data_IF_284690551953
#
_entry.id   IF_284690551953
#
_cell.length_a   1.000
_cell.length_b   1.000
_cell.length_c   1.000
_cell.angle_alpha   90.00
_cell.angle_beta   90.00
_cell.angle_gamma   90.00
#
_symmetry.space_group_name_H-M   'P 1'
#
loop_
_entity.id
_entity.type
_entity.pdbx_description
1 polymer ?
#
# COMPACT_ATOMS: atom_id res chain seq x y z
N UNK A 1 10.93 -1.37 -8.72
CA UNK A 1 10.96 -2.06 -7.48
C UNK A 1 9.79 -1.17 -7.00
N UNK A 2 9.27 -2.07 -5.53
CA UNK A 2 8.35 -1.13 -5.14
C UNK A 2 8.61 0.29 -4.36
N UNK A 3 8.01 1.34 -4.48
CA UNK A 3 8.50 2.48 -3.44
C UNK A 3 7.84 2.88 -2.11
N UNK A 4 7.37 1.55 -1.51
CA UNK A 4 6.98 1.19 0.06
C UNK A 4 7.17 -0.02 0.87
N UNK A 5 7.79 -0.96 0.29
CA UNK A 5 9.14 -2.01 0.70
C UNK A 5 10.20 -1.07 1.81
N UNK A 6 9.81 -1.47 3.17
CA UNK A 6 10.71 -1.27 4.12
C UNK A 6 10.51 0.10 4.74
N UNK A 7 9.28 1.05 4.16
CA UNK A 7 8.98 2.06 4.99
C UNK A 7 7.99 1.67 6.19
N UNK A 8 7.54 2.25 7.18
CA UNK A 8 6.54 2.69 8.30
C UNK A 8 4.94 3.01 7.59
N UNK A 9 4.08 2.58 7.61
CA UNK A 9 2.82 2.93 7.24
C UNK A 9 2.70 4.50 7.66
N UNK A 10 2.92 4.68 8.63
CA UNK A 10 2.94 6.76 8.40
C UNK A 10 3.97 7.37 7.57
N UNK A 11 4.83 7.23 6.77
CA UNK A 11 6.07 7.14 6.22
C UNK A 11 5.53 6.94 4.55
N UNK A 12 4.41 6.39 4.36
CA UNK A 12 3.74 6.15 3.31
C UNK A 12 3.14 7.59 2.64
N UNK A 13 3.77 7.98 1.70
CA UNK A 13 2.62 9.23 1.22
C UNK A 13 1.12 8.73 0.47
N UNK A 14 0.54 8.37 1.21
CA UNK A 14 -0.66 8.11 0.47
C UNK A 14 -1.99 9.34 0.34
N UNK A 15 -2.38 9.31 -1.03
CA UNK A 15 -3.35 10.15 -1.06
C UNK A 15 -4.48 10.47 0.08
N UNK A 16 -4.95 11.70 0.04
CA UNK A 16 -5.88 11.86 1.17
C UNK A 16 -7.25 11.31 1.48
N UNK A 17 -7.66 10.58 0.25
CA UNK A 17 -8.64 9.79 -0.06
C UNK A 17 -8.46 7.94 0.34
N UNK A 18 -7.23 8.01 0.49
CA UNK A 18 -6.56 6.32 0.86
C UNK A 18 -6.31 5.70 2.50
N UNK A 19 -6.56 5.03 2.76
CA UNK A 19 -5.94 4.59 3.83
C UNK A 19 -5.85 3.06 4.01
N UNK A 20 -4.54 2.59 4.64
CA UNK A 20 -4.37 1.31 4.58
C UNK A 20 -5.36 0.46 6.00
N UNK A 21 -5.41 -0.57 5.76
CA UNK A 21 -6.50 -1.43 6.85
C UNK A 21 -5.83 -2.41 7.52
N UNK A 22 -5.30 -3.11 6.44
CA UNK A 22 -4.27 -4.33 6.87
C UNK A 22 -3.52 -4.93 6.07
N UNK A 23 -2.31 -5.77 6.56
CA UNK A 23 -1.22 -6.11 5.74
C UNK A 23 -1.79 -7.58 5.92
N UNK A 24 -1.53 -8.51 4.69
CA UNK A 24 -1.38 -9.96 4.44
C UNK A 24 -0.21 -10.44 4.28
N UNK A 25 0.15 -10.96 5.27
CA UNK A 25 1.60 -11.47 5.34
C UNK A 25 1.53 -13.27 5.70
N UNK A 26 1.87 -13.81 4.36
CA UNK A 26 1.48 -15.46 4.52
C UNK A 26 0.18 -15.22 4.60
N UNK A 27 -0.36 -16.27 5.79
CA UNK A 27 -1.54 -16.83 6.63
C UNK A 27 -2.05 -15.90 7.87
N UNK A 28 -1.26 -14.87 7.76
CA UNK A 28 -1.71 -13.74 8.62
C UNK A 28 -2.33 -12.70 8.52
N UNK A 29 -3.47 -12.10 9.43
CA UNK A 29 -3.22 -10.74 9.03
C UNK A 29 -3.35 -9.67 10.27
N UNK A 30 -2.28 -8.74 9.90
CA UNK A 30 -2.01 -7.64 10.91
C UNK A 30 -2.68 -6.52 10.16
N UNK A 31 -3.05 -5.87 12.15
CA UNK A 31 -3.39 -4.51 11.72
C UNK A 31 -2.80 -3.55 11.03
N UNK A 32 -2.69 -2.49 10.07
CA UNK A 32 -1.99 -1.78 10.26
C UNK A 32 -1.76 -0.98 10.98
N UNK A 33 -0.78 -0.30 11.65
CA UNK A 33 -0.76 0.64 12.55
C UNK A 33 0.41 1.66 12.38
N UNK A 34 0.66 3.02 13.04
CA UNK A 34 1.66 3.96 12.33
C UNK A 34 3.02 3.22 11.95
N UNK A 35 3.37 2.61 13.29
CA UNK A 35 4.69 2.04 13.39
C UNK A 35 5.28 0.73 12.30
N UNK A 36 4.02 0.03 11.87
CA UNK A 36 3.85 -1.32 11.05
C UNK A 36 4.61 -0.84 9.85
N UNK A 37 6.08 -1.90 9.16
CA UNK A 37 6.93 -2.17 8.32
C UNK A 37 6.08 -2.88 7.24
N UNK A 38 6.17 -2.42 6.12
CA UNK A 38 5.79 -3.15 5.06
C UNK A 38 7.10 -3.62 4.26
N UNK A 39 6.64 -4.80 4.36
CA UNK A 39 7.99 -6.23 3.74
C UNK A 39 7.24 -6.73 2.16
N UNK A 40 8.32 -7.17 2.02
CA UNK A 40 8.75 -8.05 0.26
C UNK A 40 7.35 -8.81 0.34
N UNK A 41 6.46 -9.27 -0.58
CA UNK A 41 5.36 -9.83 -0.83
C UNK A 41 4.04 -9.36 0.24
N UNK A 42 4.22 -9.09 0.78
CA UNK A 42 3.13 -8.29 1.88
C UNK A 42 1.89 -8.08 0.89
N UNK A 43 0.67 -8.17 1.32
CA UNK A 43 -0.57 -7.47 0.55
C UNK A 43 -1.24 -7.06 1.05
N UNK A 44 -1.27 -5.74 0.82
CA UNK A 44 -1.99 -4.12 1.55
C UNK A 44 -2.99 -4.56 1.00
N UNK A 45 -4.20 -4.11 1.88
CA UNK A 45 -5.39 -3.56 1.64
C UNK A 45 -5.70 -2.34 2.42
N UNK A 46 -6.33 -1.54 0.74
CA UNK A 46 -6.67 0.11 0.91
C UNK A 46 -7.80 0.16 0.77
N UNK A 47 -8.75 1.29 1.43
CA UNK A 47 -9.58 1.86 1.24
C UNK A 47 -9.28 2.99 0.60
N UNK A 48 -10.19 3.46 -0.56
CA UNK A 48 -9.97 4.19 -1.23
C UNK A 48 -11.35 4.73 -1.40
N UNK A 49 -11.59 6.08 -1.04
CA UNK A 49 -13.16 6.89 -0.93
C UNK A 49 -13.48 7.69 -2.24
N UNK A 50 -12.24 7.65 -2.89
CA UNK A 50 -12.43 8.46 -4.29
C UNK A 50 -11.31 8.40 -5.24
N UNK A 51 -11.91 7.47 -6.10
CA UNK A 51 -11.89 6.64 -7.36
C UNK A 51 -10.61 7.27 -8.20
N UNK A 52 -10.37 8.79 -8.00
CA UNK A 52 -9.68 9.69 -8.92
C UNK A 52 -8.08 9.11 -8.38
N UNK A 53 -8.03 8.67 -7.17
CA UNK A 53 -7.01 8.46 -6.96
C UNK A 53 -5.65 6.56 -7.12
N UNK A 54 -6.91 6.41 -7.42
CA UNK A 54 -6.47 4.55 -7.84
C UNK A 54 -5.02 4.70 -8.66
N UNK A 55 -4.96 5.13 -9.57
CA UNK A 55 -3.87 5.67 -10.24
C UNK A 55 -2.40 6.26 -9.29
N UNK A 56 -2.61 6.87 -8.69
CA UNK A 56 -1.99 7.13 -7.50
C UNK A 56 -0.97 6.48 -6.78
N UNK A 57 -1.88 5.71 -6.17
CA UNK A 57 -1.55 4.39 -5.30
C UNK A 57 -1.23 3.37 -6.28
N UNK A 58 -1.46 3.17 -7.34
CA UNK A 58 -0.96 1.91 -7.83
C UNK A 58 0.66 2.15 -8.34
N UNK A 59 0.48 3.48 -8.96
CA UNK A 59 2.09 3.95 -8.65
C UNK A 59 3.12 3.91 -7.68
N UNK A 60 2.59 3.99 -6.02
CA UNK A 60 3.25 3.68 -5.16
C UNK A 60 3.66 2.28 -5.26
N UNK A 61 2.71 1.11 -4.63
CA UNK A 61 3.25 -0.13 -4.66
C UNK A 61 3.74 -0.89 -5.76
N UNK A 62 3.00 -1.25 -6.94
CA UNK A 62 3.20 -1.67 -8.17
C UNK A 62 4.46 -0.83 -9.23
N UNK A 63 4.57 0.15 -9.07
CA UNK A 63 5.80 0.97 -9.70
C UNK A 63 5.26 1.22 -11.68
N UNK A 64 6.22 1.90 -12.01
CA UNK A 64 5.82 2.07 -13.61
C UNK A 64 5.09 0.94 -14.73
N UNK A 65 5.56 -0.49 -14.23
CA UNK A 65 5.53 -1.56 -15.20
C UNK A 65 4.55 -2.19 -15.18
N UNK A 66 3.36 -2.02 -14.37
CA UNK A 66 2.48 -2.78 -13.76
C UNK A 66 0.68 -2.28 -14.61
N UNK A 67 0.99 -1.30 -15.06
CA UNK A 67 -0.06 -0.65 -15.12
C UNK A 67 0.14 -1.17 -16.70
N UNK A 68 0.17 -2.52 -17.78
CA UNK A 68 0.19 -2.32 -18.84
C UNK A 68 -0.43 -3.56 -18.99
N UNK A 69 -1.72 -4.01 -18.09
CA UNK A 69 -3.09 -5.00 -18.77
C UNK A 69 -4.28 -4.36 -18.85
#
# INVERSE_FOLDING_TARGET
SSRVVGKRVEDIALPESAKIGCIVRGNEVIMAHHDTIVQADDHVVLFITDRRHVDQVERLFLGETAGRR
#
